data_IF_398042941861
#
_entry.id   IF_398042941861
#
_cell.length_a   1.000
_cell.length_b   1.000
_cell.length_c   1.000
_cell.angle_alpha   90.00
_cell.angle_beta   90.00
_cell.angle_gamma   90.00
#
_symmetry.space_group_name_H-M   'P 1'
#
loop_
_entity.id
_entity.type
_entity.pdbx_description
1 polymer ?
#
# COMPACT_ATOMS: atom_id res chain seq x y z
N UNK A 1 26.97 -22.35 -24.72
CA UNK A 1 26.47 -22.31 -25.81
C UNK A 1 25.10 -21.81 -25.95
N UNK A 2 25.41 -21.26 -27.14
CA UNK A 2 24.36 -19.96 -27.53
C UNK A 2 24.32 -18.65 -27.09
N UNK A 3 24.97 -17.37 -27.24
CA UNK A 3 24.65 -16.74 -28.57
C UNK A 3 23.52 -15.92 -29.19
N UNK A 4 23.49 -14.85 -29.09
CA UNK A 4 23.50 -13.96 -30.24
C UNK A 4 23.06 -12.23 -30.05
N UNK A 5 23.28 -11.42 -30.76
CA UNK A 5 23.71 -10.49 -31.77
C UNK A 5 23.29 -9.42 -30.58
N UNK A 6 23.41 -7.80 -30.91
CA UNK A 6 24.26 -7.79 -32.15
C UNK A 6 23.73 -5.85 -32.42
N UNK A 7 25.22 -5.27 -33.07
CA UNK A 7 24.83 -3.76 -33.45
C UNK A 7 25.08 -2.67 -33.06
N UNK A 8 26.40 -2.01 -32.67
CA UNK A 8 27.14 -2.10 -33.89
C UNK A 8 26.75 -0.78 -34.89
N UNK A 9 27.27 0.56 -34.36
CA UNK A 9 27.07 1.79 -35.06
C UNK A 9 28.48 2.53 -35.70
N UNK A 10 28.61 2.08 -36.84
CA UNK A 10 29.88 2.88 -37.10
C UNK A 10 29.85 4.41 -37.30
N UNK A 11 31.53 4.70 -37.15
CA UNK A 11 32.08 6.08 -37.06
C UNK A 11 32.22 5.94 -38.82
N UNK A 12 31.74 7.09 -39.57
CA UNK A 12 32.45 7.65 -40.61
C UNK A 12 32.74 9.09 -40.88
N UNK A 13 33.55 9.30 -40.67
CA UNK A 13 34.19 10.78 -40.74
C UNK A 13 34.31 10.71 -42.34
N UNK A 14 33.93 11.93 -42.80
CA UNK A 14 34.04 12.11 -44.16
C UNK A 14 34.14 13.91 -44.27
N UNK A 15 35.33 14.35 -44.93
CA UNK A 15 35.96 15.90 -44.81
C UNK A 15 35.87 15.89 -46.90
N UNK A 16 35.65 17.64 -46.34
CA UNK A 16 35.79 18.50 -47.54
C UNK A 16 35.06 18.52 -48.82
N UNK A 17 34.40 19.70 -48.82
CA UNK A 17 33.80 19.98 -50.10
C UNK A 17 33.12 20.76 -50.20
N UNK A 18 34.27 22.60 -50.12
CA UNK A 18 33.43 23.72 -50.84
C UNK A 18 32.64 23.96 -51.96
N UNK A 19 31.23 24.37 -51.65
CA UNK A 19 30.26 24.89 -53.26
C UNK A 19 29.88 26.42 -52.55
N UNK A 20 31.00 27.42 -53.59
CA UNK A 20 29.93 28.37 -53.68
C UNK A 20 28.72 28.88 -54.69
N UNK A 21 26.99 28.69 -53.54
CA UNK A 21 26.22 29.23 -53.77
C UNK A 21 25.92 30.31 -54.67
N UNK A 22 25.18 30.34 -55.92
CA UNK A 22 25.17 31.83 -56.28
C UNK A 22 23.80 32.61 -55.62
N UNK A 23 24.38 33.90 -55.51
CA UNK A 23 23.19 34.11 -54.68
C UNK A 23 21.96 34.83 -55.31
N UNK A 24 21.16 34.02 -55.83
CA UNK A 24 20.13 34.73 -57.30
C UNK A 24 18.84 33.67 -57.01
N UNK A 25 18.88 32.94 -56.22
CA UNK A 25 17.27 32.09 -55.76
C UNK A 25 17.12 33.00 -54.17
N UNK A 26 16.17 34.48 -54.69
CA UNK A 26 15.55 34.88 -53.23
C UNK A 26 13.85 34.28 -53.25
N UNK A 27 13.45 33.22 -53.18
CA UNK A 27 12.07 33.03 -52.59
C UNK A 27 11.34 34.21 -51.64
N UNK A 28 10.61 34.57 -52.21
CA UNK A 28 9.60 36.16 -51.92
C UNK A 28 9.19 35.53 -50.50
N UNK A 29 9.98 35.92 -49.20
CA UNK A 29 9.48 35.51 -47.78
C UNK A 29 8.01 36.01 -47.41
N UNK A 30 6.41 34.79 -47.73
CA UNK A 30 5.70 35.78 -46.84
C UNK A 30 5.69 36.03 -45.49
N UNK A 31 5.26 36.94 -45.01
CA UNK A 31 5.21 37.89 -43.51
C UNK A 31 4.40 36.79 -42.76
N UNK A 32 5.39 36.35 -42.02
CA UNK A 32 4.83 34.90 -40.18
C UNK A 32 3.63 36.49 -39.79
N UNK A 33 2.62 36.31 -40.59
CA UNK A 33 1.33 36.15 -39.09
C UNK A 33 1.74 35.61 -38.07
N UNK A 34 1.57 36.28 -37.14
CA UNK A 34 1.79 36.04 -35.66
C UNK A 34 0.50 35.33 -35.30
N UNK A 35 -0.48 34.00 -35.56
CA UNK A 35 -1.67 34.22 -34.51
C UNK A 35 -1.53 33.45 -33.52
N UNK A 36 -1.43 34.41 -32.29
CA UNK A 36 -1.32 34.15 -31.11
C UNK A 36 -2.74 33.01 -30.86
N UNK A 37 -2.24 31.82 -31.04
CA UNK A 37 -3.32 30.99 -30.32
C UNK A 37 -3.10 31.16 -28.70
N UNK A 38 -4.09 31.66 -28.31
CA UNK A 38 -4.60 31.70 -26.87
C UNK A 38 -4.87 30.17 -26.46
N UNK A 39 -4.36 29.36 -25.75
CA UNK A 39 -3.98 28.32 -25.30
C UNK A 39 -5.55 28.25 -24.43
N UNK A 40 -6.39 27.61 -24.40
CA UNK A 40 -7.33 28.22 -23.31
C UNK A 40 -6.81 27.19 -21.93
N UNK A 41 -7.06 28.24 -20.71
CA UNK A 41 -6.27 27.76 -19.42
C UNK A 41 -6.95 26.78 -19.13
N UNK A 42 -6.51 25.65 -18.93
CA UNK A 42 -6.76 24.00 -18.36
C UNK A 42 -7.10 24.72 -17.39
N UNK A 43 -8.66 25.03 -17.09
CA UNK A 43 -8.74 25.23 -15.25
C UNK A 43 -8.40 24.10 -14.51
N UNK A 44 -7.66 24.51 -13.76
CA UNK A 44 -7.41 22.92 -12.64
C UNK A 44 -8.60 22.56 -12.33
N UNK A 45 -8.85 21.19 -12.05
CA UNK A 45 -10.43 21.26 -11.40
C UNK A 45 -9.63 21.09 -9.85
N UNK A 46 -10.28 21.64 -9.19
CA UNK A 46 -10.06 21.75 -7.84
C UNK A 46 -10.37 20.04 -7.00
N UNK A 47 -9.02 19.89 -6.20
CA UNK A 47 -8.98 18.78 -5.75
C UNK A 47 -10.21 18.16 -4.96
N UNK A 48 -10.73 16.89 -5.64
CA UNK A 48 -11.60 16.17 -5.29
C UNK A 48 -11.47 16.16 -3.39
N UNK A 49 -11.58 16.53 -2.91
CA UNK A 49 -11.09 15.96 -0.99
C UNK A 49 -11.87 14.63 -0.98
N UNK A 50 -10.77 13.46 -0.72
CA UNK A 50 -11.57 12.48 -0.46
C UNK A 50 -11.20 12.39 1.29
N UNK A 51 -12.20 11.33 2.05
CA UNK A 51 -12.40 11.44 2.84
C UNK A 51 -10.85 10.00 3.18
N UNK A 52 -9.64 10.33 4.66
CA UNK A 52 -9.11 8.89 4.82
C UNK A 52 -9.52 7.44 5.12
N UNK A 53 -9.38 6.50 4.34
CA UNK A 53 -9.82 5.39 4.28
C UNK A 53 -9.39 4.49 5.08
N UNK A 54 -9.53 4.26 6.69
CA UNK A 54 -8.24 4.21 7.50
C UNK A 54 -8.66 2.05 7.34
N UNK A 55 -7.24 1.54 7.92
CA UNK A 55 -7.22 -0.03 7.70
C UNK A 55 -8.21 -0.77 8.38
N UNK A 56 -9.05 0.00 9.23
CA UNK A 56 -9.87 -1.13 10.34
C UNK A 56 -9.08 -1.87 11.37
N UNK A 57 -8.12 -2.56 10.85
CA UNK A 57 -7.64 -4.12 11.09
C UNK A 57 -5.63 -3.94 11.48
N UNK A 58 -4.99 -4.18 12.33
CA UNK A 58 -3.82 -4.81 12.17
C UNK A 58 -2.96 -5.53 11.46
N UNK A 59 -1.80 -5.17 10.92
CA UNK A 59 -1.00 -6.42 10.33
C UNK A 59 -0.15 -5.62 9.28
N UNK A 60 0.87 -6.40 8.66
CA UNK A 60 2.01 -6.49 7.56
C UNK A 60 0.93 -6.30 6.74
N UNK A 61 1.13 -5.45 5.22
CA UNK A 61 0.28 -5.47 4.05
C UNK A 61 1.42 -6.74 3.58
N UNK A 62 0.45 -7.93 2.98
CA UNK A 62 1.15 -8.80 2.47
C UNK A 62 0.86 -8.34 0.87
N UNK A 63 -0.34 -7.93 0.39
CA UNK A 63 -0.66 -7.40 -0.86
C UNK A 63 -2.39 -6.28 -1.35
N UNK A 64 -1.42 -5.83 -2.06
CA UNK A 64 -2.55 -4.68 -2.64
C UNK A 64 -3.40 -4.74 -3.96
N UNK A 65 -4.78 -5.15 -3.77
CA UNK A 65 -5.66 -5.29 -4.71
C UNK A 65 -6.04 -3.91 -5.70
N UNK A 66 -5.74 -3.22 -5.49
CA UNK A 66 -6.16 -1.74 -6.33
C UNK A 66 -5.11 -0.71 -6.50
N UNK A 67 -5.92 0.17 -7.12
CA UNK A 67 -4.74 0.96 -7.92
C UNK A 67 -5.36 2.46 -7.99
N UNK A 68 -4.31 3.78 -7.52
CA UNK A 68 -5.07 5.04 -7.98
C UNK A 68 -5.85 5.37 -9.31
N UNK A 69 -7.13 6.12 -8.73
CA UNK A 69 -8.13 6.47 -9.95
C UNK A 69 -9.06 5.12 -9.97
N UNK A 70 -8.95 4.13 -8.99
CA UNK A 70 -10.05 2.88 -9.55
C UNK A 70 -11.21 3.18 -8.47
N UNK A 71 -12.00 2.70 -9.24
CA UNK A 71 -13.75 3.02 -8.78
C UNK A 71 -13.72 1.57 -7.63
N UNK A 72 -14.13 1.57 -7.16
CA UNK A 72 -14.21 0.90 -5.80
C UNK A 72 -15.74 0.22 -5.83
N UNK A 73 -16.32 -0.73 -5.14
CA UNK A 73 -17.34 -1.07 -4.39
C UNK A 73 -17.41 -1.25 -3.24
N UNK A 74 -18.76 -0.81 -2.52
CA UNK A 74 -18.81 -1.17 -0.83
C UNK A 74 -18.37 -2.85 -0.68
N UNK A 75 -17.80 -3.13 0.38
CA UNK A 75 -17.22 -4.64 0.28
C UNK A 75 -15.90 -4.99 -0.27
N UNK A 76 -15.75 -4.43 -1.93
CA UNK A 76 -14.28 -4.69 -2.59
C UNK A 76 -13.54 -4.80 -1.19
N UNK A 77 -12.59 -6.09 -2.06
CA UNK A 77 -11.24 -6.35 -1.54
C UNK A 77 -10.01 -5.56 -1.62
N UNK A 78 -9.49 -4.60 -0.97
CA UNK A 78 -8.37 -3.72 -0.85
C UNK A 78 -6.82 -4.00 -0.23
N UNK A 79 -6.88 -4.39 0.70
CA UNK A 79 -5.66 -5.15 1.09
C UNK A 79 -6.10 -6.69 1.85
N UNK A 80 -4.81 -7.33 1.43
CA UNK A 80 -4.21 -8.79 2.43
C UNK A 80 -3.68 -8.28 3.36
N UNK A 81 -4.09 -8.35 4.53
CA UNK A 81 -2.69 -8.43 5.90
C UNK A 81 -2.32 -9.52 6.15
N UNK A 82 -1.36 -9.50 6.46
CA UNK A 82 -0.96 -11.11 7.74
C UNK A 82 -0.42 -10.43 8.73
N UNK A 83 -1.60 -11.38 9.63
CA UNK A 83 -1.79 -11.13 11.32
C UNK A 83 -0.69 -12.10 12.03
N UNK A 84 0.34 -12.14 13.37
CA UNK A 84 0.51 -12.99 14.04
C UNK A 84 -0.68 -12.92 15.31
N UNK A 85 -0.88 -14.41 15.14
CA UNK A 85 -1.99 -14.76 16.29
C UNK A 85 -1.13 -15.99 17.17
N UNK A 86 -1.88 -16.21 18.24
CA UNK A 86 -1.05 -16.72 19.17
C UNK A 86 -1.61 -18.33 18.56
N UNK A 87 -0.42 -18.97 18.40
CA UNK A 87 -1.30 -20.63 18.20
C UNK A 87 -1.93 -21.53 19.59
N UNK A 88 -2.73 -22.13 19.16
CA UNK A 88 -3.35 -23.11 20.06
C UNK A 88 -2.48 -23.95 21.64
N UNK A 89 -1.16 -24.06 21.23
CA UNK A 89 0.04 -24.78 22.05
C UNK A 89 0.34 -23.48 22.81
N UNK A 90 0.82 -21.75 22.35
CA UNK A 90 1.17 -20.85 23.23
C UNK A 90 0.17 -20.30 23.76
N UNK A 91 -1.39 -20.56 23.20
CA UNK A 91 -2.59 -20.58 24.53
C UNK A 91 -2.22 -21.16 25.30
N UNK A 92 -2.54 -22.47 25.36
CA UNK A 92 -2.29 -23.34 26.54
C UNK A 92 -0.87 -23.17 27.84
N UNK A 93 0.00 -22.70 27.06
CA UNK A 93 1.40 -22.15 27.32
C UNK A 93 1.11 -21.10 28.33
N UNK A 94 0.50 -20.10 28.01
CA UNK A 94 -0.01 -18.95 28.37
C UNK A 94 -0.88 -19.13 30.05
N UNK A 95 -1.76 -20.27 29.62
CA UNK A 95 -3.11 -20.56 30.72
C UNK A 95 -2.26 -21.13 31.62
N UNK A 96 -1.37 -22.36 31.53
CA UNK A 96 -0.86 -22.77 32.12
C UNK A 96 0.41 -21.70 33.28
N UNK A 97 0.99 -21.01 32.87
CA UNK A 97 1.83 -20.07 33.30
C UNK A 97 1.22 -19.54 34.01
N UNK A 98 -0.06 -18.43 33.71
CA UNK A 98 -0.89 -17.59 34.61
C UNK A 98 -1.23 -18.78 35.70
N UNK A 99 -1.85 -20.05 35.62
CA UNK A 99 -1.78 -20.88 36.64
C UNK A 99 -0.65 -21.33 37.44
N UNK A 100 0.50 -21.67 37.46
CA UNK A 100 1.68 -21.60 37.98
C UNK A 100 2.10 -20.30 38.38
N UNK A 101 2.02 -18.98 38.18
CA UNK A 101 1.97 -17.87 38.81
C UNK A 101 1.05 -17.48 39.77
N UNK A 102 -0.41 -18.13 40.15
CA UNK A 102 -1.12 -17.76 40.85
C UNK A 102 -0.65 -18.85 42.46
N UNK A 103 -0.37 -20.17 41.88
CA UNK A 103 0.21 -21.15 43.01
C UNK A 103 1.36 -20.49 43.81
N UNK A 104 2.63 -20.09 42.87
CA UNK A 104 3.63 -19.58 43.44
C UNK A 104 3.13 -18.20 44.52
N UNK A 105 2.27 -17.15 43.68
CA UNK A 105 1.49 -16.15 44.58
C UNK A 105 0.78 -17.11 46.06
N UNK A 106 0.47 -17.86 45.92
CA UNK A 106 -0.27 -18.59 47.13
C UNK A 106 1.03 -19.41 48.40
N UNK A 107 1.68 -19.76 47.17
CA UNK A 107 3.05 -20.12 48.58
C UNK A 107 3.64 -19.35 49.10
N UNK A 108 3.82 -18.19 48.40
CA UNK A 108 4.29 -17.60 49.17
C UNK A 108 3.58 -16.58 50.01
N UNK A 109 2.20 -16.56 49.82
CA UNK A 109 1.22 -16.24 50.72
C UNK A 109 1.01 -16.69 52.51
N UNK A 110 1.05 -18.31 52.31
CA UNK A 110 1.33 -19.44 53.26
C UNK A 110 2.78 -19.35 53.42
N UNK A 111 3.75 -18.70 53.13
CA UNK A 111 5.71 -18.94 53.78
C UNK A 111 5.74 -20.32 53.66
N UNK A 112 5.22 -21.03 52.15
CA UNK A 112 5.67 -22.08 51.88
C UNK A 112 6.93 -22.57 52.25
N UNK A 113 8.19 -24.06 51.96
CA UNK A 113 8.93 -23.99 52.55
C UNK A 113 10.07 -23.90 51.28
N UNK A 114 11.25 -23.52 51.38
CA UNK A 114 11.89 -22.86 50.52
C UNK A 114 12.30 -23.86 49.44
N UNK A 115 12.42 -24.88 49.09
CA UNK A 115 12.33 -26.01 48.09
C UNK A 115 11.15 -26.38 47.17
N UNK A 116 9.81 -26.01 47.56
CA UNK A 116 8.28 -25.47 47.24
C UNK A 116 8.67 -24.77 46.43
N UNK A 117 8.99 -23.22 47.04
CA UNK A 117 9.37 -21.62 46.06
C UNK A 117 9.97 -22.60 44.97
N UNK A 118 11.28 -22.94 45.37
CA UNK A 118 12.61 -23.08 43.98
C UNK A 118 11.84 -24.21 43.17
N UNK A 119 11.43 -25.17 43.63
CA UNK A 119 10.38 -25.81 42.43
C UNK A 119 9.47 -25.03 41.48
N UNK A 120 8.59 -24.35 42.45
CA UNK A 120 7.92 -23.36 41.12
C UNK A 120 7.90 -22.33 40.85
N UNK A 121 9.35 -21.87 40.97
CA UNK A 121 10.21 -21.10 40.37
C UNK A 121 11.21 -21.24 38.91
N UNK A 122 11.13 -23.01 39.35
CA UNK A 122 11.79 -23.87 38.14
C UNK A 122 10.56 -24.03 37.04
N UNK A 123 9.44 -24.08 37.43
CA UNK A 123 8.37 -24.64 36.19
C UNK A 123 7.97 -23.46 36.22
N UNK A 124 7.80 -22.22 36.28
CA UNK A 124 7.43 -21.12 35.73
C UNK A 124 8.95 -20.95 34.77
N UNK A 125 9.86 -20.73 35.01
CA UNK A 125 11.07 -20.81 34.16
C UNK A 125 10.94 -21.66 32.46
N UNK A 126 10.83 -22.74 33.01
CA UNK A 126 10.29 -23.94 31.92
C UNK A 126 9.69 -23.60 31.04
N UNK A 127 8.27 -23.06 31.83
CA UNK A 127 7.01 -22.72 30.76
C UNK A 127 7.52 -21.63 29.99
N UNK A 128 8.38 -20.61 30.75
CA UNK A 128 8.59 -19.17 29.66
C UNK A 128 9.38 -19.55 28.81
N UNK A 129 10.46 -20.86 28.84
CA UNK A 129 11.12 -20.76 27.60
C UNK A 129 10.75 -21.55 26.92
N UNK A 130 9.52 -22.51 26.72
CA UNK A 130 8.72 -22.98 25.92
C UNK A 130 7.54 -22.64 25.28
N UNK A 131 7.40 -21.12 25.94
CA UNK A 131 6.61 -20.31 25.41
C UNK A 131 7.68 -19.07 24.63
N UNK A 132 8.42 -19.11 24.85
CA UNK A 132 9.64 -18.56 23.88
C UNK A 132 9.68 -19.21 22.35
N UNK A 133 9.86 -20.41 23.27
CA UNK A 133 10.58 -21.01 21.50
C UNK A 133 8.76 -21.41 21.15
N UNK A 134 7.92 -20.93 21.14
CA UNK A 134 6.53 -21.54 20.07
C UNK A 134 6.36 -20.53 19.12
N UNK A 135 5.92 -20.96 18.22
CA UNK A 135 5.91 -19.99 17.26
C UNK A 135 4.22 -19.38 17.11
N UNK A 136 4.17 -18.24 16.54
CA UNK A 136 2.72 -17.94 16.33
C UNK A 136 2.40 -17.99 15.13
N UNK A 137 1.00 -18.21 15.03
CA UNK A 137 0.23 -18.67 13.97
C UNK A 137 0.37 -17.29 12.79
N UNK A 138 0.30 -17.56 11.71
CA UNK A 138 0.17 -16.14 10.64
C UNK A 138 -1.63 -16.81 10.35
N UNK A 139 -2.05 -15.58 10.07
CA UNK A 139 -3.19 -15.38 9.42
C UNK A 139 -3.46 -14.23 8.86
N UNK A 140 -4.21 -14.25 7.66
CA UNK A 140 -4.59 -13.53 7.17
C UNK A 140 -5.94 -12.31 6.84
N UNK A 141 -5.87 -11.00 6.94
CA UNK A 141 -6.96 -10.48 7.33
C UNK A 141 -6.91 -9.50 5.75
N UNK A 142 -8.17 -9.23 6.20
CA UNK A 142 -8.56 -8.50 4.69
C UNK A 142 -9.34 -7.24 5.22
N UNK A 143 -8.78 -6.17 4.35
CA UNK A 143 -9.38 -4.70 4.03
C UNK A 143 -10.42 -4.44 3.42
N UNK A 144 -11.67 -4.37 3.24
CA UNK A 144 -12.74 -3.86 2.56
C UNK A 144 -13.17 -2.40 2.62
N UNK A 145 -13.37 -2.11 1.05
CA UNK A 145 -14.10 -0.55 1.22
C UNK A 145 -15.59 -0.55 1.74
N UNK A 146 -15.35 0.34 2.35
CA UNK A 146 -17.05 0.85 3.41
C UNK A 146 -17.85 1.02 2.37
N UNK A 147 -17.24 1.63 1.05
CA UNK A 147 -18.95 2.97 1.25
C UNK A 147 -17.98 2.33 -1.24
N UNK A 148 -18.97 2.80 -1.71
CA UNK A 148 -18.94 2.74 -3.07
C UNK A 148 -18.44 4.33 -3.21
N UNK A 149 -16.53 4.32 -4.29
CA UNK A 149 -16.20 5.23 -4.13
C UNK A 149 -15.00 5.47 -5.23
N UNK A 150 -14.19 6.34 -5.54
CA UNK A 150 -13.20 6.54 -6.12
C UNK A 150 -11.82 6.76 -5.00
N UNK A 151 -10.75 5.49 -5.48
CA UNK A 151 -9.91 5.76 -4.67
C UNK A 151 -8.59 6.62 -5.41
N UNK A 152 -8.33 8.00 -4.94
CA UNK A 152 -7.09 8.78 -5.19
C UNK A 152 -5.92 8.50 -5.19
N UNK A 153 -5.33 8.37 -4.18
CA UNK A 153 -3.88 7.42 -3.87
C UNK A 153 -3.92 6.56 -3.12
N UNK A 154 -3.40 5.86 -3.49
CA UNK A 154 -2.30 4.53 -2.28
C UNK A 154 -1.96 5.28 -1.30
N UNK A 155 -1.82 5.08 -0.01
CA UNK A 155 -1.16 5.37 0.89
C UNK A 155 -0.29 3.97 1.75
N UNK A 156 -1.16 2.87 1.74
CA UNK A 156 -0.21 1.83 2.23
C UNK A 156 0.24 1.00 0.83
N UNK A 157 1.35 0.32 0.93
CA UNK A 157 2.22 -0.22 0.11
C UNK A 157 2.44 -1.46 0.74
N UNK A 158 2.89 -2.72 -0.24
CA UNK A 158 3.37 -4.06 0.50
C UNK A 158 4.33 -3.95 1.72
N UNK A 159 4.07 -4.56 2.04
CA UNK A 159 5.19 -4.64 3.07
C UNK A 159 4.96 -3.33 4.25
N UNK A 160 4.21 -2.77 4.10
CA UNK A 160 3.97 -1.79 5.23
C UNK A 160 3.39 -2.20 6.29
N UNK A 161 3.94 -1.85 8.00
CA UNK A 161 2.90 -2.39 9.12
C UNK A 161 1.96 -1.17 9.50
N UNK A 162 0.69 -2.00 9.03
CA UNK A 162 -0.82 -0.88 9.51
C UNK A 162 -1.25 -1.40 10.86
N UNK A 163 -1.65 -0.35 11.44
CA UNK A 163 -2.51 -0.26 12.57
C UNK A 163 -4.07 0.02 12.45
N UNK A 164 -4.91 0.06 13.14
CA UNK A 164 -6.86 0.45 12.95
C UNK A 164 -6.65 1.81 12.66
N UNK A 165 -6.12 2.27 12.73
CA UNK A 165 -6.27 3.99 12.58
C UNK A 165 -5.16 4.64 11.61
N UNK A 166 -4.33 3.59 10.68
CA UNK A 166 -3.71 3.99 9.56
C UNK A 166 -4.22 4.17 8.47
N UNK A 167 -4.22 5.18 7.66
CA UNK A 167 -4.77 5.53 7.02
C UNK A 167 -4.45 4.61 5.36
N UNK A 168 -4.82 3.83 4.70
CA UNK A 168 -4.84 3.00 3.67
C UNK A 168 -4.77 3.73 2.47
N UNK A 169 -5.62 4.64 1.86
CA UNK A 169 -6.10 5.25 0.66
C UNK A 169 -6.92 6.57 0.61
N UNK A 170 -7.24 7.10 -0.29
CA UNK A 170 -8.41 8.42 0.04
C UNK A 170 -9.63 7.79 -0.77
N UNK A 171 -10.76 7.76 -0.27
CA UNK A 171 -11.58 7.65 -0.73
C UNK A 171 -12.54 9.12 -0.92
N UNK A 172 -13.19 9.06 -2.55
CA UNK A 172 -14.02 10.16 -2.98
C UNK A 172 -14.86 9.41 -3.72
N UNK A 173 -16.76 10.27 -3.24
CA UNK A 173 -17.74 9.70 -3.51
C UNK A 173 -17.52 9.69 -5.32
N UNK A 174 -18.49 9.01 -6.02
CA UNK A 174 -18.59 9.33 -7.52
C UNK A 174 -19.13 10.62 -8.00
N UNK A 175 -18.78 10.92 -8.64
CA UNK A 175 -19.67 12.15 -9.39
C UNK A 175 -21.05 11.73 -9.57
N UNK A 176 -22.36 12.19 -9.06
CA UNK A 176 -23.64 11.79 -9.79
C UNK A 176 -23.50 12.56 -11.18
N UNK A 177 -23.47 11.73 -12.46
CA UNK A 177 -23.66 12.04 -13.76
C UNK A 177 -24.94 13.20 -13.51
N UNK A 178 -24.68 14.21 -13.95
CA UNK A 178 -26.00 15.38 -14.02
C UNK A 178 -26.97 15.10 -15.47
N UNK A 179 -28.05 14.16 -14.90
CA UNK A 179 -28.73 14.09 -16.55
C UNK A 179 -29.16 15.06 -16.59
N UNK A 180 -29.01 16.62 -16.42
CA UNK A 180 -30.15 17.59 -16.82
C UNK A 180 -29.81 18.09 -18.45
N UNK A 181 -28.67 17.74 -18.56
CA UNK A 181 -28.85 18.51 -19.87
C UNK A 181 -29.67 17.40 -21.06
N UNK A 182 -30.21 15.82 -20.89
CA UNK A 182 -31.01 15.29 -21.65
C UNK A 182 -32.31 15.38 -21.41
N UNK A 183 -32.92 16.74 -20.93
CA UNK A 183 -34.43 17.25 -21.18
C UNK A 183 -34.49 18.30 -22.00
N UNK A 184 -33.69 19.08 -22.37
CA UNK A 184 -34.03 20.06 -24.12
C UNK A 184 -33.78 20.00 -25.07
N UNK A 185 -33.52 18.71 -25.66
CA UNK A 185 -34.03 18.29 -26.72
C UNK A 185 -35.17 17.63 -27.30
N UNK A 186 -36.47 18.19 -26.99
CA UNK A 186 -37.59 17.52 -27.35
C UNK A 186 -38.31 18.97 -28.23
N UNK A 187 -38.27 19.17 -28.97
CA UNK A 187 -38.65 20.48 -30.39
C UNK A 187 -39.98 19.45 -31.18
#
# INVERSE_FOLDING_TARGET
MKKSIGAGLLLFAFAAGGTVVPRWLAPSQPAPVSAVVALPLVSASAPVAGEPLLAGQRGRVHEVFYHAGQSVRRGQLLLKLLQKQPSVQQQQLQLRLKRQQQTYAALLNQAAPAEQLVAAQAQLAATREQLARAVPMLNFVYVTAPADGLLLAPTAHAGDQLRPDSPVAQLAPLPTPDTTPLLSHVE
#
